data_IF_190453415411
#
_entry.id   IF_190453415411
#
_cell.length_a   1.000
_cell.length_b   1.000
_cell.length_c   1.000
_cell.angle_alpha   90.00
_cell.angle_beta   90.00
_cell.angle_gamma   90.00
#
_symmetry.space_group_name_H-M   'P 1'
#
loop_
_entity.id
_entity.type
_entity.pdbx_description
1 polymer ?
#
# COMPACT_ATOMS: atom_id res chain seq x y z
N UNK A 1 -3.56 20.31 11.94
CA UNK A 1 -2.89 19.39 11.01
C UNK A 1 -1.21 20.17 10.78
N UNK A 2 -0.22 19.43 10.95
CA UNK A 2 1.49 19.74 10.64
C UNK A 2 1.24 20.09 8.97
N UNK A 3 2.97 20.57 9.33
CA UNK A 3 2.91 21.21 7.29
C UNK A 3 2.99 19.94 6.40
N UNK A 4 3.24 18.66 6.63
CA UNK A 4 3.43 17.52 5.29
C UNK A 4 1.96 16.98 5.31
N UNK A 5 1.34 17.01 6.58
CA UNK A 5 -0.16 16.55 6.64
C UNK A 5 -1.51 17.38 5.87
N UNK A 6 -1.13 18.80 5.92
CA UNK A 6 -1.72 19.49 5.28
C UNK A 6 -1.03 19.42 3.97
N UNK A 7 -0.30 19.32 3.55
CA UNK A 7 0.16 19.25 1.87
C UNK A 7 -0.29 18.45 1.58
N UNK A 8 -0.35 17.01 2.08
CA UNK A 8 -0.84 16.01 1.23
C UNK A 8 -2.35 16.46 1.30
N UNK A 9 -2.65 16.44 2.38
CA UNK A 9 -4.60 16.77 2.20
C UNK A 9 -4.60 17.94 1.32
N UNK A 10 -3.99 18.66 0.83
CA UNK A 10 -4.47 19.85 -0.61
C UNK A 10 -4.08 19.12 -1.66
N UNK A 11 -2.92 18.05 -1.83
CA UNK A 11 -3.20 17.25 -3.07
C UNK A 11 -3.85 16.08 -3.21
N UNK A 12 -4.50 15.95 -2.41
CA UNK A 12 -5.82 14.50 -2.75
C UNK A 12 -6.73 15.51 -2.56
N UNK A 13 -7.02 16.55 -1.91
CA UNK A 13 -8.24 17.44 -2.51
C UNK A 13 -8.55 18.18 -4.01
N UNK A 14 -7.22 18.61 -4.34
CA UNK A 14 -6.91 19.04 -5.77
C UNK A 14 -7.18 18.14 -6.63
N UNK A 15 -6.70 16.71 -7.00
CA UNK A 15 -6.99 15.68 -7.61
C UNK A 15 -8.36 14.66 -7.43
N UNK A 16 -9.50 15.17 -6.56
CA UNK A 16 -10.65 15.04 -6.14
C UNK A 16 -10.91 13.33 -5.55
N UNK A 17 -9.57 13.12 -4.76
CA UNK A 17 -9.69 12.09 -4.11
C UNK A 17 -10.33 12.12 -3.06
N UNK A 18 -11.26 11.04 -2.58
CA UNK A 18 -12.02 11.19 -1.58
C UNK A 18 -11.52 10.32 -0.79
N UNK A 19 -10.85 10.21 0.51
CA UNK A 19 -10.36 10.02 1.64
C UNK A 19 -10.35 9.95 2.87
N UNK A 20 -10.49 9.02 3.83
CA UNK A 20 -10.47 9.29 5.25
C UNK A 20 -9.21 9.88 6.02
N UNK A 21 -9.63 10.47 7.07
CA UNK A 21 -8.20 10.62 7.63
C UNK A 21 -8.65 10.33 9.21
N UNK A 22 -7.16 9.24 9.54
CA UNK A 22 -7.03 9.31 11.31
C UNK A 22 -5.76 10.02 11.61
N UNK A 23 -5.91 10.65 12.85
CA UNK A 23 -5.42 11.05 13.65
C UNK A 23 -5.02 10.38 14.66
N UNK A 24 -3.75 10.10 15.35
CA UNK A 24 -2.79 9.67 16.51
C UNK A 24 -3.13 10.69 17.89
N UNK A 25 -3.45 11.09 18.77
CA UNK A 25 -3.23 12.03 19.45
C UNK A 25 -1.86 11.89 20.27
N UNK A 26 -1.63 10.65 20.36
CA UNK A 26 -0.02 10.16 21.33
C UNK A 26 0.64 10.60 20.16
N UNK A 27 1.37 9.79 19.09
CA UNK A 27 1.90 10.11 18.04
C UNK A 27 1.33 11.61 16.59
N UNK A 28 2.90 12.51 16.60
CA UNK A 28 1.96 13.37 15.69
C UNK A 28 2.04 12.42 14.16
N UNK A 29 0.93 11.31 14.14
CA UNK A 29 1.04 11.03 12.85
C UNK A 29 -0.20 10.96 12.18
N UNK A 30 -0.20 11.84 11.02
CA UNK A 30 -1.60 11.95 10.41
C UNK A 30 -1.82 11.03 9.32
N UNK A 31 -2.68 9.72 9.49
CA UNK A 31 -2.91 9.12 8.12
C UNK A 31 -4.23 9.05 7.44
N UNK A 32 -4.13 9.07 6.16
CA UNK A 32 -5.11 9.32 4.36
C UNK A 32 -5.22 8.24 4.18
N UNK A 33 -6.74 7.97 4.23
CA UNK A 33 -7.02 6.62 3.52
C UNK A 33 -8.14 6.33 2.70
N UNK A 34 -7.46 5.87 1.52
CA UNK A 34 -8.75 5.70 0.29
C UNK A 34 -8.32 4.67 -0.01
N UNK A 35 -9.46 4.22 -1.16
CA UNK A 35 -9.37 3.03 -1.81
C UNK A 35 -9.01 3.04 -3.57
N UNK A 36 -8.67 2.49 -4.44
CA UNK A 36 -8.18 2.73 -5.72
C UNK A 36 -8.42 1.46 -6.18
N UNK A 37 -8.81 1.91 -7.83
CA UNK A 37 -9.02 0.71 -8.68
C UNK A 37 -7.76 0.58 -9.69
N UNK A 38 -6.62 0.05 -9.49
CA UNK A 38 -5.94 0.02 -10.65
C UNK A 38 -5.98 -0.64 -11.73
N UNK A 39 -5.30 -0.69 -12.79
CA UNK A 39 -5.61 -1.68 -13.90
C UNK A 39 -5.87 -3.60 -13.85
N UNK A 40 -5.13 -3.41 -12.86
CA UNK A 40 -5.14 -5.36 -12.67
C UNK A 40 -5.53 -5.47 -11.49
N UNK A 41 -5.70 -4.63 -9.87
CA UNK A 41 -6.16 -5.20 -8.96
C UNK A 41 -6.78 -3.51 -8.19
N UNK A 42 -7.58 -4.10 -7.19
CA UNK A 42 -8.25 -3.11 -5.82
C UNK A 42 -7.45 -2.72 -5.23
N UNK A 43 -7.00 -1.68 -4.48
CA UNK A 43 -6.20 -1.52 -3.34
C UNK A 43 -6.89 -0.78 -2.77
N UNK A 44 -6.08 -0.61 -1.20
CA UNK A 44 -6.09 0.73 0.06
C UNK A 44 -4.89 1.20 -0.15
N UNK A 45 -4.87 2.61 -0.25
CA UNK A 45 -3.45 3.41 -0.25
C UNK A 45 -3.44 4.21 1.59
N UNK A 46 -2.79 4.07 2.34
CA UNK A 46 -2.68 4.65 3.35
C UNK A 46 -1.15 5.61 2.91
N UNK A 47 -1.65 7.03 3.33
CA UNK A 47 -0.44 8.11 3.68
C UNK A 47 -0.20 8.16 4.83
N UNK A 48 1.07 8.07 5.43
CA UNK A 48 1.28 8.45 7.06
C UNK A 48 2.48 9.99 7.07
N UNK A 49 1.62 10.66 7.41
CA UNK A 49 2.38 11.84 7.20
C UNK A 49 3.22 12.11 8.91
N UNK A 50 4.43 12.01 8.88
CA UNK A 50 5.48 12.12 10.02
C UNK A 50 5.71 13.30 10.41
N UNK A 51 4.91 14.44 11.17
CA UNK A 51 5.95 15.30 11.01
C UNK A 51 7.19 15.63 12.13
N UNK A 52 7.31 15.05 13.25
CA UNK A 52 8.20 14.94 14.20
C UNK A 52 9.49 14.19 13.27
N UNK A 53 9.58 13.30 12.79
CA UNK A 53 10.10 12.69 11.49
C UNK A 53 10.44 13.63 9.97
N UNK A 54 9.78 14.45 10.24
CA UNK A 54 9.80 15.30 8.80
C UNK A 54 9.52 13.96 7.35
N UNK A 55 8.79 13.32 7.39
CA UNK A 55 8.69 12.09 6.59
C UNK A 55 6.98 12.10 6.04
N UNK A 56 6.91 11.05 5.10
CA UNK A 56 5.51 10.35 4.86
C UNK A 56 5.89 8.94 4.54
N UNK A 57 4.90 8.08 4.42
CA UNK A 57 5.37 7.06 3.94
C UNK A 57 4.08 6.44 3.28
N UNK A 58 3.87 6.55 1.80
CA UNK A 58 2.79 5.54 1.13
C UNK A 58 2.79 4.51 1.09
N UNK A 59 1.90 3.82 1.67
CA UNK A 59 1.49 1.98 1.82
C UNK A 59 0.22 1.64 0.93
N UNK A 60 0.49 0.66 -0.60
CA UNK A 60 -0.52 0.46 -0.97
C UNK A 60 -0.69 -0.77 -0.68
N UNK A 61 -1.59 -1.11 -0.51
CA UNK A 61 -1.97 -2.98 0.32
C UNK A 61 -3.04 -2.98 -0.74
N UNK A 62 -2.88 -3.87 -1.72
CA UNK A 62 -3.87 -4.91 -2.53
C UNK A 62 -4.71 -5.73 -1.89
N UNK A 63 -6.18 -5.98 -2.53
CA UNK A 63 -7.11 -6.32 -1.89
C UNK A 63 -6.91 -7.53 -1.92
N UNK A 64 -5.78 -8.51 -1.54
CA UNK A 64 -5.50 -10.12 -1.24
C UNK A 64 -4.66 -10.25 -0.50
N UNK A 65 -4.40 -11.76 -0.70
CA UNK A 65 -3.90 -12.32 0.96
C UNK A 65 -3.28 -13.60 0.37
N UNK A 66 -1.81 -13.32 0.72
CA UNK A 66 -0.51 -15.07 0.68
C UNK A 66 -1.33 -15.82 1.12
N UNK A 67 -1.80 -17.13 0.93
CA UNK A 67 -1.76 -18.48 1.37
C UNK A 67 -0.64 -18.55 2.45
N UNK A 68 -1.26 -19.56 3.72
CA UNK A 68 -0.16 -19.43 5.00
C UNK A 68 0.65 -20.29 4.20
N UNK A 69 0.68 -21.48 3.20
CA UNK A 69 1.11 -22.71 2.93
C UNK A 69 2.49 -21.91 1.91
N UNK A 70 1.85 -21.01 1.25
CA UNK A 70 2.65 -20.00 0.24
C UNK A 70 3.67 -19.03 0.70
N UNK A 71 3.27 -18.41 2.13
CA UNK A 71 3.85 -17.59 2.06
C UNK A 71 5.23 -17.59 2.68
N UNK A 72 5.91 -18.90 2.67
CA UNK A 72 7.75 -18.99 2.45
C UNK A 72 8.56 -18.71 1.51
N UNK A 73 7.51 -19.19 0.19
CA UNK A 73 7.64 -18.54 -0.85
C UNK A 73 7.71 -17.78 -1.54
N UNK A 74 7.21 -17.05 -1.14
CA UNK A 74 6.88 -15.28 -1.23
C UNK A 74 7.72 -14.93 -0.74
N UNK A 75 8.36 -14.68 0.25
CA UNK A 75 9.12 -14.25 0.96
C UNK A 75 10.61 -14.12 0.43
N UNK A 76 10.95 -15.66 0.13
CA UNK A 76 12.09 -15.75 -0.83
C UNK A 76 11.77 -14.31 -2.35
N UNK A 77 10.94 -14.27 -2.74
CA UNK A 77 10.75 -13.83 -3.84
C UNK A 77 10.80 -12.16 -3.85
N UNK A 78 10.03 -11.68 -2.63
CA UNK A 78 9.90 -10.12 -2.22
C UNK A 78 10.98 -9.61 -1.21
N UNK A 79 12.23 -10.97 -0.95
CA UNK A 79 13.59 -9.93 -0.91
C UNK A 79 14.18 -9.87 -1.95
N UNK A 80 14.13 -10.32 -2.73
CA UNK A 80 14.98 -10.50 -4.20
C UNK A 80 14.58 -9.30 -4.79
N UNK A 81 13.14 -8.97 -4.55
CA UNK A 81 12.61 -7.78 -5.43
C UNK A 81 12.97 -6.54 -4.67
N UNK A 82 13.30 -7.06 -3.37
CA UNK A 82 13.99 -5.57 -2.39
C UNK A 82 15.31 -5.35 -2.38
N UNK A 83 16.04 -6.37 -3.11
CA UNK A 83 17.22 -6.07 -3.36
C UNK A 83 18.03 -5.15 -4.33
N UNK A 84 17.29 -5.00 -5.53
CA UNK A 84 16.97 -4.43 -6.73
C UNK A 84 16.73 -3.09 -6.50
N UNK A 85 16.14 -2.95 -5.31
CA UNK A 85 15.29 -1.52 -4.93
C UNK A 85 15.99 -0.13 -4.05
N UNK A 86 16.06 0.82 -4.43
CA UNK A 86 16.61 2.21 -3.79
C UNK A 86 16.06 2.83 -2.60
N UNK A 87 14.34 2.68 -3.37
CA UNK A 87 13.41 3.76 -2.09
C UNK A 87 12.58 2.96 -2.03
N UNK A 88 12.07 2.30 -2.45
CA UNK A 88 10.79 1.45 -2.13
C UNK A 88 10.77 0.11 -1.62
N UNK A 89 10.25 -0.67 -0.97
CA UNK A 89 9.78 -2.25 -0.44
C UNK A 89 8.82 -2.84 -0.04
N UNK A 90 8.51 -4.05 -0.34
CA UNK A 90 7.20 -4.72 -0.20
C UNK A 90 7.52 -5.70 0.74
N UNK A 91 6.64 -5.89 1.93
CA UNK A 91 6.43 -6.21 2.81
C UNK A 91 5.22 -7.40 2.70
N UNK A 92 5.31 -8.52 3.53
CA UNK A 92 4.40 -9.54 3.78
C UNK A 92 4.03 -9.51 5.05
N UNK A 93 2.98 -9.42 6.03
CA UNK A 93 2.35 -9.64 7.12
C UNK A 93 2.52 -11.07 7.32
N UNK A 94 3.48 -11.75 8.46
CA UNK A 94 3.09 -12.75 8.28
C UNK A 94 2.05 -13.90 8.97
N UNK A 95 1.12 -12.71 9.70
CA UNK A 95 -0.09 -12.78 10.41
C UNK A 95 -1.17 -13.65 9.80
N UNK A 96 -1.32 -12.39 8.18
CA UNK A 96 -2.49 -12.76 7.89
C UNK A 96 -2.23 -12.84 6.16
N UNK A 97 -1.20 -12.66 6.21
CA UNK A 97 -0.80 -12.87 4.81
C UNK A 97 -1.09 -11.23 3.43
N UNK A 98 -1.24 -10.27 4.27
CA UNK A 98 -1.24 -8.96 3.75
C UNK A 98 -0.29 -8.31 3.21
N UNK A 99 -0.45 -7.99 1.48
CA UNK A 99 1.26 -7.07 1.25
C UNK A 99 0.95 -5.91 1.55
N UNK A 100 2.25 -4.76 1.50
CA UNK A 100 2.20 -4.26 1.70
C UNK A 100 3.51 -3.65 0.95
N UNK A 101 3.12 -2.48 -0.12
CA UNK A 101 3.81 -1.94 -1.01
C UNK A 101 3.98 -0.41 -0.28
N UNK A 102 5.50 0.17 0.02
CA UNK A 102 5.87 1.19 0.68
C UNK A 102 6.59 1.98 -0.13
N UNK A 103 6.70 3.01 -0.27
CA UNK A 103 7.51 3.87 -0.31
C UNK A 103 7.55 5.60 0.68
N UNK A 104 8.83 5.50 1.46
CA UNK A 104 9.19 6.41 2.57
C UNK A 104 9.79 7.51 1.60
N UNK A 105 9.30 8.77 2.39
CA UNK A 105 9.83 9.87 1.76
C UNK A 105 10.24 10.96 2.51
N UNK A 106 11.66 11.34 2.15
CA UNK A 106 12.13 12.40 3.57
C UNK A 106 11.50 14.00 2.78
N UNK A 107 11.84 14.54 4.23
CA UNK A 107 11.08 16.05 3.48
C UNK A 107 11.85 16.97 4.38
N UNK A 108 13.31 16.23 5.05
CA UNK A 108 14.03 17.04 5.98
C UNK A 108 14.05 18.54 5.31
N UNK A 109 14.10 19.87 6.42
CA UNK A 109 13.90 20.78 6.07
C UNK A 109 13.20 21.97 4.85
N UNK A 110 12.58 20.76 3.81
CA UNK A 110 11.52 21.48 2.68
C UNK A 110 10.47 20.21 2.57
N UNK A 111 9.35 21.02 1.98
CA UNK A 111 8.52 19.77 1.36
C UNK A 111 8.79 20.37 0.41
N UNK A 112 8.61 18.79 -0.33
CA UNK A 112 8.58 18.46 -1.81
C UNK A 112 6.82 19.15 -2.56
N UNK A 113 7.75 19.50 -3.70
CA UNK A 113 6.35 20.37 -4.76
C UNK A 113 5.10 19.34 -4.16
N UNK A 114 4.22 19.54 -4.67
CA UNK A 114 2.39 18.90 -5.09
C UNK A 114 2.67 17.89 -6.16
N UNK A 115 3.39 18.35 -7.05
CA UNK A 115 3.60 17.81 -8.04
C UNK A 115 4.72 16.72 -7.74
N UNK A 116 5.63 16.54 -7.18
CA UNK A 116 6.55 15.23 -6.73
C UNK A 116 5.93 14.75 -6.03
N UNK A 117 5.37 14.89 -4.79
CA UNK A 117 4.30 14.45 -3.66
C UNK A 117 3.36 13.69 -4.77
N UNK A 118 2.87 14.22 -5.51
CA UNK A 118 1.66 13.25 -6.49
C UNK A 118 2.32 12.29 -7.35
N UNK A 119 3.56 12.63 -7.63
CA UNK A 119 4.40 11.25 -8.85
C UNK A 119 4.50 10.19 -8.13
N UNK A 120 4.61 10.72 -6.90
CA UNK A 120 5.64 9.29 -5.79
C UNK A 120 4.10 8.60 -5.60
N UNK A 121 3.28 8.84 -5.33
CA UNK A 121 2.17 8.51 -4.74
C UNK A 121 1.62 7.49 -6.03
N UNK A 122 1.60 8.03 -7.49
CA UNK A 122 1.10 7.56 -8.61
C UNK A 122 2.22 6.40 -8.80
N UNK A 123 3.08 6.67 -8.56
CA UNK A 123 4.57 5.32 -9.14
C UNK A 123 4.70 4.74 -7.92
N UNK A 124 3.89 4.88 -6.55
CA UNK A 124 4.04 3.44 -5.87
C UNK A 124 2.85 2.77 -6.00
N UNK A 125 1.22 3.34 -6.35
CA UNK A 125 0.26 2.80 -6.98
C UNK A 125 0.46 1.59 -8.15
N UNK A 126 1.23 2.27 -8.95
CA UNK A 126 1.44 1.92 -10.19
C UNK A 126 2.56 0.54 -10.04
N UNK A 127 3.46 0.65 -9.20
CA UNK A 127 3.83 -0.35 -8.90
C UNK A 127 3.29 -1.46 -7.96
N UNK A 128 2.58 -1.41 -6.86
CA UNK A 128 1.97 -1.98 -6.90
C UNK A 128 0.87 -2.94 -7.79
N UNK A 129 0.25 -2.24 -8.40
CA UNK A 129 -0.73 -2.86 -9.57
C UNK A 129 -0.08 -3.76 -10.51
N UNK A 130 0.88 -3.48 -10.77
CA UNK A 130 1.61 -4.05 -11.63
C UNK A 130 2.52 -5.48 -10.68
N UNK A 131 3.12 -5.15 -9.77
CA UNK A 131 4.19 -6.06 -8.86
C UNK A 131 2.91 -7.33 -8.71
N UNK A 132 1.95 -6.65 -7.94
CA UNK A 132 1.18 -7.77 -7.13
C UNK A 132 0.62 -8.99 -8.85
N UNK A 133 0.13 -8.55 -9.88
CA UNK A 133 -0.36 -9.55 -10.53
C UNK A 133 0.89 -10.51 -11.13
N UNK A 134 2.33 -10.39 -11.07
CA UNK A 134 2.76 -10.60 -11.14
C UNK A 134 3.44 -11.89 -9.63
N UNK A 135 2.88 -11.07 -8.59
CA UNK A 135 3.38 -11.87 -7.70
C UNK A 135 2.07 -13.14 -7.38
N UNK A 136 0.66 -12.90 -8.04
CA UNK A 136 0.00 -13.64 -8.10
C UNK A 136 0.61 -14.95 -9.07
N UNK A 137 0.61 -14.35 -10.27
CA UNK A 137 1.45 -15.34 -11.19
C UNK A 137 2.05 -16.15 -10.52
N UNK A 138 3.30 -15.82 -10.11
CA UNK A 138 3.64 -16.87 -9.09
C UNK A 138 3.21 -17.54 -7.96
N UNK A 139 2.77 -17.07 -7.45
CA UNK A 139 2.14 -18.40 -6.38
C UNK A 139 0.75 -19.28 -6.90
N UNK A 140 -0.08 -18.59 -8.23
CA UNK A 140 -1.00 -19.21 -8.57
C UNK A 140 -0.55 -20.13 -9.59
N UNK A 141 0.25 -20.11 -10.20
CA UNK A 141 0.91 -20.62 -11.98
C UNK A 141 0.40 -20.08 -12.99
N UNK A 142 0.14 -18.72 -12.67
CA UNK A 142 -0.72 -17.79 -13.71
C UNK A 142 -2.11 -18.32 -14.41
N UNK A 143 -2.53 -18.58 -13.30
CA UNK A 143 -4.23 -18.61 -13.28
C UNK A 143 -4.96 -17.37 -12.83
N UNK A 144 -5.96 -16.76 -12.87
CA UNK A 144 -6.81 -15.75 -12.80
C UNK A 144 -7.15 -16.43 -11.27
N UNK A 145 -6.70 -15.73 -10.43
CA UNK A 145 -7.15 -15.71 -8.30
C UNK A 145 -8.86 -16.16 -8.67
N UNK A 146 -9.60 -15.17 -9.20
CA UNK A 146 -10.69 -15.45 -9.28
C UNK A 146 -11.46 -16.53 -10.08
N UNK A 147 -10.40 -17.89 -10.46
CA UNK A 147 -11.01 -18.96 -11.22
C UNK A 147 -10.86 -19.85 -10.11
N UNK A 148 -9.21 -20.05 -9.48
CA UNK A 148 -8.47 -21.34 -8.82
C UNK A 148 -9.29 -21.91 -7.43
N UNK A 149 -10.38 -21.26 -7.00
CA UNK A 149 -10.95 -21.81 -5.75
C UNK A 149 -12.45 -21.76 -5.63
N UNK A 150 -13.22 -22.57 -6.76
CA UNK A 150 -14.53 -22.47 -6.29
C UNK A 150 -14.52 -24.27 -5.52
N UNK A 151 -13.23 -24.87 -5.45
CA UNK A 151 -13.49 -26.43 -5.09
C UNK A 151 -13.58 -26.50 -3.53
N UNK A 152 -12.58 -25.34 -2.61
CA UNK A 152 -11.66 -25.63 -1.56
C UNK A 152 -12.48 -24.72 -0.93
N UNK A 153 -14.00 -24.19 -0.82
CA UNK A 153 -14.88 -24.55 0.36
C UNK A 153 -14.64 -22.43 1.38
N UNK A 154 -13.58 -22.03 1.52
CA UNK A 154 -13.34 -20.66 1.96
C UNK A 154 -13.00 -19.75 0.73
N UNK A 155 -14.45 -19.08 0.35
CA UNK A 155 -14.65 -18.02 -0.62
C UNK A 155 -14.48 -17.10 -0.23
N UNK A 156 -13.34 -16.18 -1.21
CA UNK A 156 -13.42 -14.82 -1.00
C UNK A 156 -13.82 -13.99 -0.47
N UNK A 157 -13.08 -13.32 0.61
CA UNK A 157 -14.07 -12.54 1.99
C UNK A 157 -14.05 -11.40 1.29
N UNK A 158 -15.08 -10.67 0.62
CA UNK A 158 -14.66 -9.71 0.53
C UNK A 158 -14.01 -8.48 2.06
N UNK A 159 -12.80 -7.84 1.36
CA UNK A 159 -12.36 -6.55 2.45
C UNK A 159 -13.92 -5.94 3.46
N UNK A 160 -13.80 -6.09 4.50
CA UNK A 160 -15.04 -5.49 5.85
C UNK A 160 -13.31 -4.58 5.87
N UNK A 161 -13.68 -3.18 6.08
CA UNK A 161 -12.77 -1.93 6.90
C UNK A 161 -12.88 -2.83 8.46
N UNK A 162 -11.35 -3.19 8.92
CA UNK A 162 -11.09 -2.81 10.09
C UNK A 162 -11.57 -2.14 10.65
N UNK A 163 -12.24 -1.71 11.79
CA UNK A 163 -12.65 -0.83 12.60
C UNK A 163 -11.30 -1.93 13.87
N UNK A 164 -10.22 -0.36 14.03
CA UNK A 164 -9.29 -0.42 15.19
C UNK A 164 -8.56 -1.49 15.34
N UNK A 165 -6.78 -1.28 15.17
CA UNK A 165 -6.47 -0.29 16.19
C UNK A 165 -5.38 1.19 15.54
#
# INVERSE_FOLDING_TARGET
>A
MGKISDHIKRMLEKNDLHFDTRQNEEDSLTTFIFGIKGDNIHMRVNIVADEDGERYMIRCYPDWYVPKDRRADILFLLNSMNVSRWLTRVGLDPEDGELAYVWTVLCKGSILSEETTENYIYATINMADDETAEVLKAVYGGGNPATSDKESGEGMLPWTPRSDN
#
